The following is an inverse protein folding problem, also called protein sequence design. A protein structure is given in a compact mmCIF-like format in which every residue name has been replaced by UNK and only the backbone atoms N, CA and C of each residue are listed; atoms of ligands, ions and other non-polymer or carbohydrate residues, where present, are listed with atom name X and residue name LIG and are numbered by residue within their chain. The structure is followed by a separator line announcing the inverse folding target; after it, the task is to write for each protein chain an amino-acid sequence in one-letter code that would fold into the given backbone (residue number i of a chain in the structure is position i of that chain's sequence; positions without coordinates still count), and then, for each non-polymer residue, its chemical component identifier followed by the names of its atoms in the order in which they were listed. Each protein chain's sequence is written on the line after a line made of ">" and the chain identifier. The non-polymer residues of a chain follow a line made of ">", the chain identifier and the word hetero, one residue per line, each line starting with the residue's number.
data_IF_942289050565
#
_entry.id   IF_942289050565
#
_cell.length_a   1.000
_cell.length_b   1.000
_cell.length_c   1.000
_cell.angle_alpha   90.00
_cell.angle_beta   90.00
_cell.angle_gamma   90.00
#
_symmetry.space_group_name_H-M   'P 1'
#
loop_
_entity.id
_entity.type
_entity.pdbx_description
1 polymer ?
#
# COMPACT_ATOMS: atom_id res chain seq x y z
N UNK A 1 12.74 -9.08 -0.18
CA UNK A 1 12.04 -9.27 1.34
C UNK A 1 10.43 -9.67 0.89
N UNK A 2 10.36 -10.34 1.35
CA UNK A 2 8.82 -11.10 0.87
C UNK A 2 7.73 -10.48 1.75
N UNK A 3 6.63 -9.97 1.51
CA UNK A 3 6.06 -8.76 1.91
C UNK A 3 4.54 -9.92 1.99
N UNK A 4 3.82 -10.37 3.50
CA UNK A 4 2.93 -10.72 3.86
C UNK A 4 1.78 -9.70 2.96
N UNK A 5 0.65 -10.16 2.11
CA UNK A 5 -0.47 -9.24 1.66
C UNK A 5 -1.19 -8.71 3.14
N UNK A 6 -1.38 -9.63 4.11
CA UNK A 6 -1.59 -8.86 5.49
C UNK A 6 -1.25 -7.35 5.79
N UNK A 7 0.41 -7.67 5.66
CA UNK A 7 1.06 -6.43 6.18
C UNK A 7 0.61 -5.31 5.09
N UNK A 8 1.18 -5.66 4.11
CA UNK A 8 0.09 -4.58 3.04
C UNK A 8 -1.42 -3.95 3.37
N UNK A 9 -1.84 -5.05 3.51
CA UNK A 9 -3.32 -4.65 3.83
C UNK A 9 -3.53 -3.22 4.90
N UNK A 10 -2.80 -3.83 6.13
CA UNK A 10 -2.55 -3.10 7.37
C UNK A 10 -1.51 -1.70 6.91
N UNK A 11 -0.76 -1.78 6.35
CA UNK A 11 0.04 -0.74 6.25
C UNK A 11 -0.55 0.68 5.08
N UNK A 12 -1.64 -0.28 3.89
CA UNK A 12 -2.54 0.68 3.14
C UNK A 12 -3.59 1.24 3.73
N UNK A 13 -4.32 0.07 4.26
CA UNK A 13 -6.07 0.08 4.41
C UNK A 13 -6.32 0.47 6.05
N UNK A 14 -4.81 0.30 7.15
CA UNK A 14 -5.18 0.30 8.33
C UNK A 14 -5.81 -1.08 9.06
N UNK A 15 -6.12 -2.00 7.95
CA UNK A 15 -6.21 -3.16 8.68
C UNK A 15 -6.27 -4.50 7.55
N UNK A 16 -5.66 -5.71 7.97
CA UNK A 16 -5.04 -6.73 7.16
C UNK A 16 -5.75 -7.47 6.35
N UNK A 17 -7.14 -7.04 6.90
CA UNK A 17 -8.58 -7.86 6.10
C UNK A 17 -8.86 -6.97 5.08
N UNK A 18 -8.55 -6.03 4.68
CA UNK A 18 -9.33 -5.29 3.94
C UNK A 18 -8.95 -5.94 2.46
N UNK A 19 -10.73 -5.20 1.81
CA UNK A 19 -11.07 -5.80 0.33
C UNK A 19 -10.60 -5.30 -0.34
N UNK A 20 -10.72 -5.42 -1.73
CA UNK A 20 -10.05 -5.13 -3.45
C UNK A 20 -10.66 -3.58 -3.20
N UNK A 21 -11.95 -3.20 -3.18
CA UNK A 21 -12.03 -1.57 -3.04
C UNK A 21 -11.60 -0.98 -1.92
N UNK A 22 -11.56 -1.46 -1.06
CA UNK A 22 -10.85 -0.78 0.18
C UNK A 22 -9.20 -0.42 -0.27
N UNK A 23 -8.70 -1.70 -0.78
CA UNK A 23 -7.41 -1.37 -1.12
C UNK A 23 -7.50 -0.46 -2.63
N UNK A 24 -7.72 -0.24 -3.06
CA UNK A 24 -8.06 0.44 -4.23
C UNK A 24 -8.54 1.82 -3.97
N UNK A 25 -8.86 2.42 -3.11
CA UNK A 25 -9.64 3.74 -2.44
C UNK A 25 -8.42 3.74 -1.69
N UNK A 26 -8.02 3.19 -0.81
CA UNK A 26 -6.81 3.36 -0.49
C UNK A 26 -5.47 4.23 -0.99
N UNK A 27 -5.21 3.40 -2.06
CA UNK A 27 -4.01 3.42 -3.23
C UNK A 27 -4.60 4.97 -3.70
N UNK A 28 -5.56 4.77 -4.36
CA UNK A 28 -6.38 6.41 -4.85
C UNK A 28 -5.71 7.38 -4.35
N UNK A 29 -6.50 7.42 -2.66
CA UNK A 29 -6.20 8.48 -1.67
C UNK A 29 -4.71 9.08 -1.39
N UNK A 30 -3.66 7.54 -1.35
CA UNK A 30 -1.95 8.28 -1.48
C UNK A 30 -1.88 9.04 -2.79
N UNK A 31 -2.03 8.40 -3.76
CA UNK A 31 -1.66 8.92 -5.12
C UNK A 31 -2.32 9.87 -4.99
N UNK A 32 -3.50 10.92 -4.73
CA UNK A 32 -4.12 11.87 -4.94
C UNK A 32 -4.99 11.66 -6.19
N UNK A 33 -5.31 10.49 -6.92
CA UNK A 33 -5.78 10.21 -7.75
C UNK A 33 -7.49 10.31 -8.29
N UNK A 34 -7.76 11.24 -9.11
CA UNK A 34 -9.09 11.23 -8.87
C UNK A 34 -10.22 10.39 -9.35
N UNK A 35 -9.74 9.41 -10.25
CA UNK A 35 -10.57 8.20 -10.46
C UNK A 35 -10.62 6.66 -10.27
N UNK A 36 -11.49 6.04 -10.39
CA UNK A 36 -11.60 4.53 -9.70
C UNK A 36 -9.85 3.88 -10.82
N UNK A 37 -8.85 3.46 -9.95
CA UNK A 37 -7.70 2.55 -10.47
C UNK A 37 -8.56 1.18 -10.70
N UNK A 38 -8.45 0.75 -11.90
CA UNK A 38 -9.02 -0.47 -12.51
C UNK A 38 -7.80 -1.07 -13.73
N UNK A 39 -7.76 -2.54 -14.02
CA UNK A 39 -8.54 -3.26 -12.41
C UNK A 39 -7.50 -3.71 -11.62
N UNK A 40 -8.42 -4.31 -11.00
CA UNK A 40 -7.76 -3.94 -9.50
C UNK A 40 -6.48 -4.32 -9.50
N UNK A 41 -5.98 -5.01 -9.96
CA UNK A 41 -4.58 -5.87 -10.09
C UNK A 41 -3.40 -4.68 -10.03
N UNK A 42 -3.88 -3.64 -10.60
CA UNK A 42 -2.86 -2.53 -10.79
C UNK A 42 -3.14 -1.71 -9.32
N UNK A 43 -4.15 -1.23 -8.59
CA UNK A 43 -4.62 -1.18 -7.40
C UNK A 43 -3.70 -1.95 -6.87
N UNK A 44 -3.14 -3.28 -6.51
CA UNK A 44 -2.81 -4.08 -5.55
C UNK A 44 -1.04 -4.23 -6.03
N UNK A 45 -0.62 -4.10 -7.28
CA UNK A 45 0.56 -4.14 -7.60
C UNK A 45 1.20 -2.70 -6.99
N UNK A 46 0.25 -1.36 -7.24
CA UNK A 46 0.73 -0.07 -6.87
C UNK A 46 0.82 0.23 -5.11
N UNK A 47 -0.35 -1.30 -4.21
CA UNK A 47 -0.43 -0.72 -2.92
C UNK A 47 0.64 -1.39 -2.04
N UNK A 48 1.27 -2.91 -2.81
CA UNK A 48 2.86 -3.66 -2.69
C UNK A 48 3.91 -2.31 -3.27
N UNK A 49 3.81 -1.67 -4.08
CA UNK A 49 4.92 -0.75 -4.11
C UNK A 49 4.90 0.79 -3.27
N UNK A 50 3.91 0.80 -2.98
CA UNK A 50 3.71 2.21 -1.98
C UNK A 50 4.39 1.19 -0.48
N UNK A 51 3.56 -0.01 -0.07
CA UNK A 51 4.03 -0.33 1.17
C UNK A 51 5.95 -0.51 1.50
N UNK A 52 6.28 -1.02 -0.07
CA UNK A 52 8.24 -1.19 0.00
C UNK A 52 8.70 0.09 0.09
N UNK A 53 7.97 0.81 -0.37
CA UNK A 53 8.51 2.45 -0.21
C UNK A 53 8.60 3.13 1.04
N UNK A 54 7.68 2.82 2.03
CA UNK A 54 7.55 3.21 3.25
C UNK A 54 8.20 2.27 4.87
N UNK A 55 8.56 1.06 4.19
CA UNK A 55 9.10 0.11 4.64
C UNK A 55 10.46 0.36 4.63
N UNK A 56 10.89 0.85 2.76
CA UNK A 56 12.66 1.19 2.83
C UNK A 56 12.86 2.78 3.79
N UNK A 57 11.84 3.59 3.78
CA UNK A 57 12.08 4.91 4.28
C UNK A 57 11.95 5.02 5.67
N UNK A 58 11.12 4.04 6.38
CA UNK A 58 11.20 3.88 7.95
C UNK A 58 12.67 3.26 8.37
N UNK A 59 13.31 2.43 7.72
CA UNK A 59 14.38 1.74 8.00
C UNK A 59 15.39 2.88 7.65
N UNK A 60 15.58 3.73 6.92
CA UNK A 60 16.46 4.92 6.31
C UNK A 60 16.56 5.92 7.71
N UNK A 61 15.11 6.27 8.08
CA UNK A 61 15.14 6.58 9.21
C UNK A 61 15.52 6.43 10.49
N UNK A 62 15.52 4.82 10.73
CA UNK A 62 16.36 4.11 11.69
C UNK A 62 17.63 4.28 11.65
N UNK A 63 18.23 4.17 10.40
CA UNK A 63 19.81 4.01 10.29
C UNK A 63 20.34 5.18 10.22
N UNK A 64 19.61 6.41 10.45
CA UNK A 64 20.35 7.84 10.97
C UNK A 64 20.24 7.99 12.61
N UNK A 65 19.13 7.28 12.77
CA UNK A 65 19.22 8.13 13.97
C UNK A 65 19.56 6.86 15.45
#
# INVERSE_FOLDING_TARGET
>A
EELAVREAKKIICGNGNADKFQMERSVRHFLNHPETIRPFHASDALGLAITGYFRYRKNDHDRIS
#
